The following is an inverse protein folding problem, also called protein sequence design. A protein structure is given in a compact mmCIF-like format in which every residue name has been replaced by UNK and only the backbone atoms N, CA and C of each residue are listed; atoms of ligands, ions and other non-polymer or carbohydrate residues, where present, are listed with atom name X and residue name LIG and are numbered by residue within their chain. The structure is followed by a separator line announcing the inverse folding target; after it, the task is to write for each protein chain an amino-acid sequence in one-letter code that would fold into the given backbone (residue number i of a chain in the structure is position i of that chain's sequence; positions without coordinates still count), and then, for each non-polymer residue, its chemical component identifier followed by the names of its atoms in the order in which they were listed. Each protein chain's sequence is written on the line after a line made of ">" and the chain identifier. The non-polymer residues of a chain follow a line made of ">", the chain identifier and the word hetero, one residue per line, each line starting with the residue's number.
data_IF_207229652252
#
_entry.id   IF_207229652252
#
_cell.length_a   1.000
_cell.length_b   1.000
_cell.length_c   1.000
_cell.angle_alpha   90.00
_cell.angle_beta   90.00
_cell.angle_gamma   90.00
#
_symmetry.space_group_name_H-M   'P 1'
#
loop_
_entity.id
_entity.type
_entity.pdbx_description
1 polymer ?
#
# COMPACT_ATOMS: atom_id res chain seq x y z
N UNK A 1 -11.33 9.83 -54.11
CA UNK A 1 -11.22 10.09 -53.03
C UNK A 1 -12.04 9.42 -52.40
N UNK A 2 -11.37 7.87 -51.69
CA UNK A 2 -12.58 7.58 -50.26
C UNK A 2 -11.41 6.19 -49.93
N UNK A 3 -10.23 5.70 -50.56
CA UNK A 3 -9.92 4.28 -49.38
C UNK A 3 -9.01 4.83 -48.45
N UNK A 4 -8.09 6.07 -48.32
CA UNK A 4 -7.17 6.62 -47.32
C UNK A 4 -8.11 6.74 -45.94
N UNK A 5 -9.52 6.88 -46.08
CA UNK A 5 -9.93 7.04 -44.52
C UNK A 5 -10.58 5.81 -43.69
N UNK A 6 -10.59 4.58 -44.91
CA UNK A 6 -10.70 3.41 -44.31
C UNK A 6 -10.17 2.57 -43.67
N UNK A 7 -8.80 2.92 -43.96
CA UNK A 7 -7.51 2.40 -43.59
C UNK A 7 -7.11 3.22 -42.67
N UNK A 8 -7.58 4.26 -42.39
CA UNK A 8 -7.52 5.17 -41.00
C UNK A 8 -8.06 4.58 -40.24
N UNK A 9 -9.49 4.50 -40.69
CA UNK A 9 -10.53 4.09 -39.81
C UNK A 9 -9.72 2.29 -39.21
N UNK A 10 -9.54 1.56 -39.86
CA UNK A 10 -8.78 0.56 -39.46
C UNK A 10 -7.52 0.87 -38.24
N UNK A 11 -6.60 1.64 -38.90
CA UNK A 11 -5.92 1.70 -37.77
C UNK A 11 -6.17 1.91 -36.28
N UNK A 12 -7.18 3.13 -36.58
CA UNK A 12 -7.65 3.70 -35.24
C UNK A 12 -8.82 2.62 -34.27
N UNK A 13 -9.50 1.42 -35.12
CA UNK A 13 -9.79 0.23 -34.61
C UNK A 13 -8.86 -0.47 -34.09
N UNK A 14 -7.75 -0.53 -34.23
CA UNK A 14 -6.13 -1.59 -33.53
C UNK A 14 -6.41 -1.18 -32.36
N UNK A 15 -6.20 0.06 -32.13
CA UNK A 15 -5.75 1.04 -30.66
C UNK A 15 -6.81 0.18 -29.83
N UNK A 16 -7.70 -0.68 -29.48
CA UNK A 16 -8.24 -1.14 -28.07
C UNK A 16 -7.69 -1.79 -27.17
N UNK A 17 -7.02 -0.70 -25.75
CA UNK A 17 -6.27 -0.75 -25.21
C UNK A 17 -6.32 -1.99 -24.46
N UNK A 18 -5.24 -2.91 -24.90
CA UNK A 18 -5.35 -4.07 -24.34
C UNK A 18 -4.42 -4.26 -23.10
N UNK A 19 -5.00 -4.69 -21.85
CA UNK A 19 -4.77 -4.51 -20.48
C UNK A 19 -3.07 -5.34 -21.05
N UNK A 20 -2.03 -4.65 -20.49
CA UNK A 20 -0.61 -5.02 -21.01
C UNK A 20 -0.41 -6.48 -20.13
N UNK A 21 -0.15 -7.78 -21.24
CA UNK A 21 0.01 -9.19 -20.49
C UNK A 21 1.48 -9.27 -20.13
N UNK A 22 1.90 -9.91 -18.89
CA UNK A 22 3.44 -10.21 -18.84
C UNK A 22 3.72 -11.03 -17.76
N UNK A 23 4.49 -11.68 -17.71
CA UNK A 23 4.54 -13.18 -17.15
C UNK A 23 5.02 -12.51 -15.20
N UNK A 24 4.83 -13.20 -14.49
CA UNK A 24 5.21 -12.83 -12.94
C UNK A 24 6.52 -12.66 -13.25
N UNK A 25 7.37 -14.08 -13.37
CA UNK A 25 8.57 -14.26 -13.10
C UNK A 25 9.28 -12.33 -14.00
N UNK A 26 8.82 -11.63 -14.60
CA UNK A 26 9.20 -10.45 -15.41
C UNK A 26 8.62 -9.56 -14.56
N UNK A 27 7.65 -9.10 -14.29
CA UNK A 27 7.24 -8.43 -12.48
C UNK A 27 7.97 -8.62 -11.56
N UNK A 28 8.51 -9.69 -10.74
CA UNK A 28 8.69 -9.22 -9.80
C UNK A 28 10.15 -9.04 -10.18
N UNK A 29 11.03 -9.16 -11.43
CA UNK A 29 12.34 -8.17 -11.88
C UNK A 29 11.96 -6.70 -12.13
N UNK A 30 10.83 -6.21 -12.28
CA UNK A 30 10.60 -4.51 -12.09
C UNK A 30 11.41 -3.70 -11.22
N UNK A 31 12.37 -3.07 -11.30
CA UNK A 31 13.00 -2.56 -10.70
C UNK A 31 12.70 -0.92 -10.33
N UNK A 32 11.53 -1.05 -8.77
CA UNK A 32 10.69 0.09 -8.53
C UNK A 32 11.53 1.61 -8.55
N UNK A 33 12.94 1.14 -8.12
CA UNK A 33 13.62 2.22 -7.65
C UNK A 33 13.81 3.97 -9.52
N UNK A 34 13.40 3.14 -10.31
CA UNK A 34 13.23 3.85 -11.71
C UNK A 34 12.15 4.72 -11.65
N UNK A 35 11.35 3.81 -11.20
CA UNK A 35 10.19 4.61 -11.19
C UNK A 35 9.16 6.43 -10.01
N UNK A 36 10.52 6.67 -9.62
CA UNK A 36 9.84 7.76 -8.48
C UNK A 36 9.48 9.16 -9.36
N UNK A 37 10.04 9.33 -10.38
CA UNK A 37 9.34 10.37 -10.98
C UNK A 37 8.20 10.04 -12.28
N UNK A 38 6.78 11.10 -11.93
CA UNK A 38 6.05 11.52 -12.29
C UNK A 38 5.76 11.12 -13.89
N UNK A 39 6.47 11.51 -14.84
CA UNK A 39 6.59 11.25 -15.77
C UNK A 39 7.36 10.33 -16.18
N UNK A 40 7.46 9.24 -15.67
CA UNK A 40 8.47 7.52 -15.84
C UNK A 40 7.50 6.55 -15.74
N UNK A 41 6.74 7.11 -15.41
CA UNK A 41 5.67 6.00 -14.64
C UNK A 41 5.22 4.63 -16.07
N UNK A 42 5.63 3.98 -16.21
CA UNK A 42 5.42 2.80 -17.53
C UNK A 42 3.61 2.67 -17.86
N UNK A 43 3.48 2.34 -18.77
CA UNK A 43 1.91 2.23 -19.44
C UNK A 43 1.23 1.61 -17.71
N UNK A 44 1.71 -0.06 -17.99
CA UNK A 44 1.09 -0.92 -17.02
C UNK A 44 1.26 -0.81 -15.30
N UNK A 45 1.65 0.75 -15.17
CA UNK A 45 1.46 0.99 -13.57
C UNK A 45 -0.19 1.47 -13.47
N UNK A 46 -0.30 0.85 -12.26
CA UNK A 46 -1.90 1.52 -11.51
C UNK A 46 -2.01 3.53 -11.96
N UNK A 47 -0.35 4.39 -11.53
CA UNK A 47 -0.91 5.55 -11.84
C UNK A 47 0.26 5.85 -10.86
N UNK A 48 0.02 7.23 -10.75
CA UNK A 48 1.51 7.83 -10.01
C UNK A 48 0.84 7.76 -8.37
N UNK A 49 1.20 7.60 -6.99
CA UNK A 49 0.27 7.84 -6.00
C UNK A 49 1.51 8.76 -4.86
N UNK A 50 0.02 10.13 -4.49
CA UNK A 50 0.68 10.90 -3.39
C UNK A 50 2.19 11.53 -3.45
N UNK A 51 2.29 11.41 -5.32
CA UNK A 51 3.72 11.87 -5.41
C UNK A 51 4.95 11.63 -5.06
N UNK A 52 5.18 10.20 -4.74
CA UNK A 52 6.60 9.69 -4.21
C UNK A 52 6.72 8.68 -5.54
N UNK A 53 5.95 7.77 -5.74
CA UNK A 53 6.40 6.76 -7.18
C UNK A 53 5.00 6.26 -7.84
N UNK A 54 5.03 6.01 -8.84
CA UNK A 54 4.52 4.87 -9.78
C UNK A 54 4.31 3.61 -8.96
N UNK A 55 3.04 3.65 -8.58
CA UNK A 55 2.49 1.96 -7.99
C UNK A 55 1.58 1.16 -9.17
N UNK A 56 2.16 -0.28 -8.80
CA UNK A 56 1.93 -1.54 -9.12
C UNK A 56 1.45 -2.10 -9.11
N UNK A 57 0.15 -2.76 -9.75
CA UNK A 57 -0.81 -3.87 -9.20
C UNK A 57 -1.33 -4.90 -10.58
N UNK A 58 -0.56 -6.02 -10.14
CA UNK A 58 -1.01 -7.16 -10.73
C UNK A 58 -2.00 -8.48 -10.50
N UNK A 59 -2.63 -8.76 -11.59
CA UNK A 59 -3.18 -9.85 -10.99
C UNK A 59 -2.81 -11.06 -12.22
N UNK A 60 -2.34 -12.31 -11.78
CA UNK A 60 -1.83 -13.28 -12.38
C UNK A 60 -2.36 -14.13 -12.15
N UNK A 61 -2.87 -15.31 -13.43
CA UNK A 61 -3.37 -16.50 -13.47
C UNK A 61 -2.24 -17.58 -13.94
N UNK A 62 -2.16 -18.41 -12.98
CA UNK A 62 -0.70 -19.35 -13.02
C UNK A 62 0.35 -18.00 -13.41
N UNK A 63 1.17 -18.03 -14.63
CA UNK A 63 2.16 -17.25 -14.95
C UNK A 63 1.84 -15.87 -15.94
N UNK A 64 1.08 -15.97 -16.80
CA UNK A 64 0.05 -14.31 -16.89
C UNK A 64 -0.21 -13.93 -16.28
N UNK A 65 0.11 -12.54 -16.28
CA UNK A 65 -0.54 -11.20 -15.61
C UNK A 65 -1.12 -10.47 -16.14
N UNK A 66 -1.63 -9.36 -15.63
CA UNK A 66 -2.30 -8.32 -15.94
C UNK A 66 -2.57 -6.97 -15.08
N UNK A 67 -1.95 -6.31 -15.49
CA UNK A 67 -1.85 -4.61 -14.85
C UNK A 67 -3.31 -4.34 -14.70
N UNK A 68 -3.68 -3.68 -13.32
CA UNK A 68 -4.59 -2.92 -12.97
C UNK A 68 -5.24 -1.70 -13.57
N UNK A 69 -5.71 -1.80 -14.32
CA UNK A 69 -5.87 0.05 -14.78
C UNK A 69 -7.35 0.89 -14.34
N UNK A 70 -7.63 0.36 -13.20
CA UNK A 70 -9.07 0.99 -12.69
C UNK A 70 -10.26 0.38 -14.12
N UNK A 71 -9.39 -0.33 -14.78
CA UNK A 71 -10.82 -1.35 -15.57
C UNK A 71 -11.69 -2.57 -14.65
N UNK A 72 -13.01 -2.58 -15.22
CA UNK A 72 -13.82 -3.28 -14.63
C UNK A 72 -13.65 -4.60 -14.82
N UNK A 73 -12.87 -5.29 -15.74
CA UNK A 73 -12.64 -6.66 -16.13
C UNK A 73 -10.86 -7.12 -16.65
N UNK A 74 -10.57 -8.06 -16.04
CA UNK A 74 -9.38 -8.34 -16.67
C UNK A 74 -9.75 -9.45 -17.04
N UNK A 75 -9.27 -9.92 -18.64
CA UNK A 75 -9.73 -10.66 -19.81
C UNK A 75 -8.10 -11.86 -19.71
N UNK A 76 -7.90 -13.22 -19.48
CA UNK A 76 -7.60 -14.35 -19.11
C UNK A 76 -7.56 -15.10 -20.38
N UNK A 77 -6.82 -15.74 -20.96
CA UNK A 77 -7.25 -17.05 -22.02
C UNK A 77 -7.14 -18.51 -20.91
N UNK A 78 -7.86 -19.53 -21.15
CA UNK A 78 -8.42 -20.29 -20.92
C UNK A 78 -7.49 -21.28 -21.17
N UNK A 79 -7.43 -22.73 -20.32
CA UNK A 79 -6.45 -23.94 -21.31
C UNK A 79 -6.87 -24.02 -22.64
N UNK A 80 -8.48 -23.74 -23.07
CA UNK A 80 -9.02 -24.14 -24.45
C UNK A 80 -8.67 -22.76 -25.54
N UNK A 81 -8.27 -21.83 -25.09
CA UNK A 81 -7.73 -20.61 -25.63
C UNK A 81 -9.00 -19.77 -25.97
N UNK A 82 -9.62 -19.88 -25.12
CA UNK A 82 -10.68 -18.96 -25.28
C UNK A 82 -10.86 -17.89 -24.43
N UNK A 83 -10.48 -16.82 -24.27
CA UNK A 83 -11.03 -15.31 -23.30
C UNK A 83 -12.07 -15.64 -22.61
N UNK A 84 -11.39 -15.29 -21.22
CA UNK A 84 -12.59 -15.13 -20.21
C UNK A 84 -12.57 -14.01 -19.85
N UNK A 85 -13.18 -13.72 -19.17
CA UNK A 85 -13.23 -12.48 -18.57
C UNK A 85 -14.08 -12.38 -16.97
N UNK A 86 -13.17 -11.62 -16.07
CA UNK A 86 -13.18 -11.41 -14.44
C UNK A 86 -13.70 -10.32 -14.06
N UNK A 87 -14.61 -10.01 -13.55
CA UNK A 87 -14.62 -8.32 -12.46
C UNK A 87 -13.68 -8.67 -11.70
N UNK A 88 -12.57 -7.12 -11.84
CA UNK A 88 -11.80 -7.36 -10.90
C UNK A 88 -12.12 -6.45 -9.57
N UNK A 89 -12.92 -5.29 -9.86
CA UNK A 89 -13.55 -4.75 -8.37
C UNK A 89 -14.14 -5.75 -7.19
N UNK A 90 -13.31 -6.16 -6.08
CA UNK A 90 -13.88 -6.34 -5.11
C UNK A 90 -14.25 -5.56 -3.70
N UNK A 91 -15.56 -5.83 -3.34
CA UNK A 91 -16.10 -4.53 -2.08
C UNK A 91 -15.52 -5.87 -1.13
N UNK A 92 -15.41 -4.57 0.17
CA UNK A 92 -15.43 -5.46 1.64
C UNK A 92 -17.08 -5.76 1.64
N UNK A 93 -16.96 -6.91 2.28
CA UNK A 93 -18.26 -7.23 2.81
C UNK A 93 -19.18 -6.37 3.68
N UNK A 94 -18.69 -6.00 4.62
CA UNK A 94 -19.54 -4.85 5.20
C UNK A 94 -19.66 -3.76 4.88
N UNK A 95 -19.21 -3.45 3.83
CA UNK A 95 -19.42 -1.74 3.14
C UNK A 95 -20.66 -1.64 2.10
N UNK A 96 -22.12 -1.10 2.22
CA UNK A 96 -23.24 -1.15 1.53
C UNK A 96 -23.01 -0.33 0.53
N UNK A 97 -21.81 0.71 0.12
CA UNK A 97 -21.79 1.66 -1.15
C UNK A 97 -20.87 1.26 -1.78
N UNK A 98 -20.25 -0.07 -1.68
CA UNK A 98 -19.81 -0.42 -2.53
C UNK A 98 -20.18 -0.76 -3.88
N UNK A 99 -19.62 -0.92 -5.35
CA UNK A 99 -20.57 -1.52 -6.55
C UNK A 99 -19.35 -1.97 -7.13
N UNK A 100 -19.60 -3.15 -8.20
CA UNK A 100 -18.92 -3.35 -8.60
C UNK A 100 -19.21 -4.03 -9.62
N UNK A 101 -19.21 -4.54 -11.13
CA UNK A 101 -19.75 -5.33 -12.53
C UNK A 101 -20.97 -6.10 -11.57
N UNK A 102 -21.71 -5.99 -12.07
CA UNK A 102 -22.76 -7.22 -11.74
C UNK A 102 -21.96 -8.87 -11.86
N UNK A 103 -21.76 -9.37 -10.92
CA UNK A 103 -21.71 -10.86 -10.91
C UNK A 103 -23.13 -11.45 -10.93
N UNK A 104 -22.79 -12.60 -11.78
CA UNK A 104 -24.00 -13.94 -11.43
C UNK A 104 -23.68 -15.17 -10.83
N UNK A 105 -22.50 -15.42 -11.19
CA UNK A 105 -21.88 -16.45 -10.31
C UNK A 105 -20.26 -16.20 -9.90
N UNK A 106 -19.64 -17.17 -8.32
CA UNK A 106 -18.61 -17.05 -7.90
C UNK A 106 -17.37 -16.57 -9.02
N UNK A 107 -16.88 -17.34 -9.87
CA UNK A 107 -16.77 -17.46 -11.14
C UNK A 107 -16.25 -16.43 -11.68
N UNK A 108 -17.03 -15.47 -11.86
CA UNK A 108 -17.09 -14.17 -12.34
C UNK A 108 -16.32 -13.18 -11.84
N UNK A 109 -16.33 -13.38 -10.51
CA UNK A 109 -15.24 -12.37 -9.68
C UNK A 109 -13.97 -12.82 -9.29
N UNK A 110 -13.08 -12.04 -10.03
CA UNK A 110 -11.76 -12.84 -9.48
C UNK A 110 -11.50 -12.69 -7.93
N UNK A 111 -12.03 -12.77 -7.29
CA UNK A 111 -12.26 -13.10 -5.74
C UNK A 111 -12.93 -14.63 -5.02
N UNK A 112 -12.90 -14.98 -6.81
CA UNK A 112 -14.46 -16.40 -6.64
C UNK A 112 -15.40 -16.28 -5.42
N UNK A 113 -15.89 -15.69 -5.66
CA UNK A 113 -17.53 -14.83 -4.63
C UNK A 113 -18.05 -13.61 -4.94
N UNK A 114 -19.15 -14.18 -5.28
CA UNK A 114 -20.21 -13.09 -5.95
C UNK A 114 -21.87 -13.38 -4.81
N UNK A 115 -22.07 -11.90 -4.28
CA UNK A 115 -23.12 -11.99 -3.10
C UNK A 115 -23.74 -10.35 -2.99
N UNK A 116 -25.18 -10.89 -3.51
CA UNK A 116 -25.51 -9.90 -4.13
C UNK A 116 -25.91 -9.52 -5.57
N UNK A 117 -25.27 -10.14 -6.21
CA UNK A 117 -24.69 -9.64 -7.63
C UNK A 117 -23.43 -8.61 -7.20
N UNK A 118 -22.79 -8.42 -6.36
CA UNK A 118 -21.51 -7.85 -6.31
C UNK A 118 -20.11 -8.50 -5.92
N UNK A 119 -19.04 -8.51 -6.74
CA UNK A 119 -18.11 -9.02 -6.04
C UNK A 119 -17.06 -8.31 -4.76
N UNK A 120 -17.36 -9.66 -3.50
CA UNK A 120 -16.73 -8.78 -2.35
C UNK A 120 -15.36 -9.99 -1.89
N UNK A 121 -15.08 -9.70 -1.07
CA UNK A 121 -13.79 -10.29 -0.67
C UNK A 121 -13.80 -11.35 0.21
N UNK A 122 -13.25 -12.37 0.34
CA UNK A 122 -12.99 -13.51 1.45
C UNK A 122 -13.66 -14.87 0.88
N UNK A 123 -13.48 -14.85 -0.41
CA UNK A 123 -13.48 -16.35 -1.67
C UNK A 123 -12.10 -16.77 -1.46
N UNK A 124 -12.31 -18.09 -2.06
CA UNK A 124 -11.27 -18.45 -2.59
C UNK A 124 -10.44 -18.41 -4.08
N UNK A 125 -9.87 -17.12 -4.24
CA UNK A 125 -9.14 -17.24 -5.80
C UNK A 125 -8.32 -17.78 -6.13
N UNK A 126 -8.44 -17.82 -7.31
CA UNK A 126 -8.10 -19.06 -8.59
C UNK A 126 -6.23 -17.78 -8.97
N UNK A 127 -6.34 -16.68 -8.60
CA UNK A 127 -5.23 -15.65 -9.17
C UNK A 127 -4.38 -15.31 -7.92
N UNK A 128 -3.35 -15.15 -8.51
CA UNK A 128 -2.30 -14.59 -7.57
C UNK A 128 -2.49 -12.59 -7.76
N UNK A 129 -2.33 -12.26 -6.43
CA UNK A 129 -1.96 -10.60 -6.83
C UNK A 129 -0.49 -10.03 -6.26
N UNK A 130 0.06 -9.40 -7.23
CA UNK A 130 0.97 -9.19 -7.39
C UNK A 130 1.20 -7.33 -6.98
N UNK A 131 1.38 -7.16 -5.54
CA UNK A 131 1.45 -5.73 -5.20
C UNK A 131 2.65 -4.97 -4.87
N UNK A 132 2.92 -3.68 -5.15
CA UNK A 132 4.39 -3.41 -4.77
C UNK A 132 4.17 -3.00 -3.12
N UNK A 133 5.23 -3.38 -2.44
CA UNK A 133 5.12 -3.19 -0.95
C UNK A 133 6.61 -2.36 -0.43
N UNK A 134 6.19 -1.50 0.29
CA UNK A 134 6.88 -0.94 1.24
C UNK A 134 7.66 -1.66 2.32
N UNK A 135 9.10 -1.47 2.38
CA UNK A 135 9.73 -2.32 3.13
C UNK A 135 9.49 -2.00 5.36
N UNK A 136 9.02 -0.80 5.18
CA UNK A 136 8.78 -0.20 6.34
C UNK A 136 8.64 0.88 6.73
N UNK A 137 7.91 1.35 7.82
CA UNK A 137 6.70 2.41 8.23
C UNK A 137 8.12 4.17 8.11
N UNK A 138 9.51 4.00 7.79
CA UNK A 138 10.40 4.82 7.70
C UNK A 138 10.57 4.82 6.03
N UNK A 139 10.80 3.84 5.09
CA UNK A 139 11.29 3.85 4.04
C UNK A 139 9.86 4.18 2.87
N UNK A 140 9.85 5.50 2.85
CA UNK A 140 8.41 5.68 2.03
C UNK A 140 8.86 5.20 0.52
N UNK A 141 10.22 4.83 0.29
CA UNK A 141 10.55 4.07 -0.99
C UNK A 141 9.63 2.91 -1.26
N UNK A 142 8.84 1.98 -2.37
CA UNK A 142 8.58 1.12 -2.36
C UNK A 142 9.42 0.26 -3.11
N UNK A 143 9.90 -1.03 -2.27
CA UNK A 143 11.09 -1.80 -2.57
C UNK A 143 11.26 -2.66 -3.13
N UNK A 144 9.89 -3.34 -3.91
CA UNK A 144 9.97 -4.71 -4.36
C UNK A 144 8.24 -4.98 -4.35
N UNK A 145 8.49 -5.68 -5.54
CA UNK A 145 6.75 -6.41 -5.67
C UNK A 145 6.68 -7.86 -5.25
N UNK A 146 5.67 -8.12 -4.30
CA UNK A 146 4.95 -8.96 -3.48
C UNK A 146 4.05 -9.49 -4.35
N UNK A 147 3.69 -11.32 -4.62
CA UNK A 147 3.27 -11.74 -5.41
C UNK A 147 2.62 -12.41 -3.44
N UNK A 148 0.87 -13.10 -4.13
CA UNK A 148 0.17 -13.95 -3.06
C UNK A 148 -1.30 -13.62 -3.02
N UNK A 149 -1.45 -13.67 -2.13
CA UNK A 149 -3.26 -14.17 -2.08
C UNK A 149 -3.91 -12.63 -2.50
N UNK A 150 -4.89 -12.72 -2.64
CA UNK A 150 -5.76 -11.09 -2.97
C UNK A 150 -6.27 -11.08 -1.07
N UNK A 151 -6.33 -9.52 -1.05
CA UNK A 151 -7.41 -9.07 -0.29
C UNK A 151 -8.28 -9.84 -0.08
N UNK A 152 -8.44 -10.04 1.66
CA UNK A 152 -9.42 -10.35 2.06
C UNK A 152 -9.68 -11.44 1.78
N UNK A 153 -8.60 -12.70 1.62
CA UNK A 153 -8.44 -13.95 1.42
C UNK A 153 -7.93 -14.58 3.13
N UNK A 154 -8.14 -15.84 3.29
CA UNK A 154 -7.86 -16.29 4.94
C UNK A 154 -6.22 -16.90 4.59
N UNK A 155 -4.85 -16.39 5.73
CA UNK A 155 -4.18 -16.56 5.28
C UNK A 155 -3.50 -16.68 7.02
N UNK A 156 -2.57 -17.10 6.76
CA UNK A 156 -1.66 -17.74 8.60
C UNK A 156 -0.72 -16.95 8.55
N UNK A 157 0.06 -16.32 7.72
CA UNK A 157 1.39 -15.93 7.34
C UNK A 157 1.41 -14.84 6.50
N UNK A 158 2.67 -13.74 6.67
CA UNK A 158 2.50 -12.48 5.66
C UNK A 158 2.71 -12.70 4.51
N UNK A 159 4.35 -13.80 3.91
CA UNK A 159 4.53 -14.28 3.10
C UNK A 159 3.29 -15.24 2.28
N UNK A 160 2.00 -15.57 2.68
CA UNK A 160 1.08 -15.85 1.79
C UNK A 160 0.67 -14.71 1.06
N UNK A 161 0.36 -13.46 1.57
CA UNK A 161 -0.07 -12.20 0.73
C UNK A 161 0.33 -11.76 0.01
N UNK A 162 -0.34 -10.65 -1.27
CA UNK A 162 0.22 -9.67 -1.55
C UNK A 162 0.44 -8.69 -0.80
N UNK A 163 0.93 -8.56 0.87
CA UNK A 163 0.56 -7.40 1.59
C UNK A 163 0.83 -8.15 3.22
N UNK A 164 -0.04 -8.02 3.75
CA UNK A 164 0.47 -9.01 5.15
C UNK A 164 -0.89 -9.30 5.79
N UNK A 165 -0.62 -10.21 6.60
CA UNK A 165 -1.43 -11.45 7.18
C UNK A 165 -2.09 -11.08 8.64
N UNK A 166 -3.02 -9.95 8.63
CA UNK A 166 -3.55 -9.94 10.07
C UNK A 166 -4.88 -9.87 10.18
N UNK A 167 -5.67 -10.12 11.51
CA UNK A 167 -6.95 -10.12 11.93
C UNK A 167 -7.55 -8.78 11.71
N UNK A 168 -8.63 -8.39 10.39
CA UNK A 168 -9.35 -6.69 10.44
C UNK A 168 -10.44 -6.99 10.88
N UNK A 169 -11.32 -6.11 12.08
CA UNK A 169 -12.03 -5.86 12.72
C UNK A 169 -13.26 -6.13 11.56
N UNK A 170 -13.23 -5.32 10.07
CA UNK A 170 -14.51 -4.86 9.29
C UNK A 170 -14.07 -6.43 8.21
N UNK A 171 -13.42 -7.22 8.83
CA UNK A 171 -12.96 -8.42 7.62
C UNK A 171 -14.78 -9.01 7.86
N UNK A 172 -15.38 -9.60 6.60
CA UNK A 172 -16.16 -10.89 6.77
C UNK A 172 -16.07 -11.76 8.08
N UNK A 173 -15.34 -12.51 7.92
CA UNK A 173 -14.99 -13.28 8.94
C UNK A 173 -14.10 -12.58 10.20
N UNK A 174 -15.04 -12.34 11.37
CA UNK A 174 -14.21 -12.13 12.70
C UNK A 174 -13.66 -13.16 13.20
N UNK A 175 -12.24 -12.45 13.96
CA UNK A 175 -11.39 -13.48 14.49
C UNK A 175 -10.12 -14.27 13.36
N UNK A 176 -10.37 -13.77 12.16
CA UNK A 176 -9.70 -14.69 11.19
C UNK A 176 -8.67 -14.27 10.09
N UNK A 177 -7.29 -14.31 10.10
CA UNK A 177 -6.63 -13.55 9.77
C UNK A 177 -6.70 -13.65 8.08
N UNK A 178 -6.66 -12.21 7.69
CA UNK A 178 -7.18 -12.11 5.87
C UNK A 178 -5.79 -12.00 5.75
N UNK A 179 -5.22 -11.28 4.21
CA UNK A 179 -4.65 -10.89 3.86
C UNK A 179 -5.02 -9.33 3.08
N UNK A 180 -4.24 -8.49 3.90
CA UNK A 180 -4.24 -7.24 3.62
C UNK A 180 -3.38 -6.14 2.86
N UNK A 181 -3.95 -5.54 1.10
CA UNK A 181 -2.73 -4.47 0.77
C UNK A 181 -2.41 -3.38 1.73
N UNK A 182 -1.18 -3.00 1.56
CA UNK A 182 -1.25 -1.95 2.30
C UNK A 182 -1.30 -0.94 1.90
N UNK A 183 -2.22 -0.04 1.71
CA UNK A 183 -2.37 1.16 1.36
C UNK A 183 -1.35 1.82 2.46
N UNK A 184 -0.39 1.52 2.19
CA UNK A 184 0.26 3.07 3.31
C UNK A 184 -0.16 4.53 3.00
N UNK A 185 -1.21 4.75 3.73
CA UNK A 185 -1.99 6.28 4.22
C UNK A 185 -0.90 6.72 4.16
N UNK A 186 -0.17 7.83 3.31
CA UNK A 186 0.83 8.50 2.93
C UNK A 186 0.49 9.18 4.34
N UNK A 187 1.96 9.38 5.01
CA UNK A 187 2.74 10.40 6.64
C UNK A 187 2.51 11.76 5.67
N UNK A 188 1.11 12.00 6.21
CA UNK A 188 0.70 13.14 5.99
C UNK A 188 1.26 14.19 6.18
N UNK A 189 1.65 15.41 5.44
CA UNK A 189 3.27 16.28 5.83
C UNK A 189 2.82 16.90 7.14
N UNK A 190 1.80 17.19 7.53
CA UNK A 190 1.05 17.91 8.90
C UNK A 190 1.41 16.54 10.15
N UNK A 191 1.68 15.45 10.05
CA UNK A 191 1.91 14.33 11.45
C UNK A 191 3.39 14.93 11.57
N UNK A 192 4.07 14.73 10.60
CA UNK A 192 5.37 15.54 10.78
C UNK A 192 5.82 16.98 11.49
N UNK A 193 4.36 17.95 10.97
CA UNK A 193 4.96 19.41 11.70
C UNK A 193 3.99 18.94 13.08
N UNK A 194 3.31 18.12 12.97
CA UNK A 194 2.93 18.00 14.70
C UNK A 194 4.13 17.46 15.28
N UNK A 195 4.44 16.21 15.26
CA UNK A 195 5.71 15.78 15.98
C UNK A 195 6.71 16.94 16.12
N UNK A 196 7.35 18.06 15.22
CA UNK A 196 7.97 18.78 15.24
C UNK A 196 8.09 19.79 16.37
N UNK A 197 6.62 20.20 16.48
CA UNK A 197 5.77 20.82 17.43
C UNK A 197 5.67 20.51 18.50
N UNK A 198 5.54 18.96 18.82
CA UNK A 198 6.18 18.14 19.98
C UNK A 198 7.05 18.47 20.66
N UNK A 199 8.25 18.12 19.53
CA UNK A 199 9.55 18.21 20.20
C UNK A 199 9.99 19.58 20.48
N UNK A 200 9.98 20.74 19.79
CA UNK A 200 10.02 22.09 20.17
C UNK A 200 9.48 22.42 21.51
N UNK A 201 7.88 21.61 21.84
CA UNK A 201 7.71 22.32 23.20
C UNK A 201 8.47 21.34 24.26
N UNK A 202 8.80 19.93 23.87
CA UNK A 202 9.83 19.57 25.15
C UNK A 202 10.69 20.17 25.52
N UNK A 203 11.36 20.64 24.63
CA UNK A 203 12.73 21.61 24.92
C UNK A 203 12.73 22.69 25.47
N UNK A 204 10.96 23.78 25.01
CA UNK A 204 10.80 25.01 25.47
C UNK A 204 10.62 24.43 27.38
N UNK A 205 9.72 23.37 27.45
CA UNK A 205 9.27 22.44 28.86
C UNK A 205 10.49 22.92 29.75
N UNK A 206 11.44 21.95 29.26
CA UNK A 206 12.78 21.45 29.61
C UNK A 206 13.33 22.87 29.92
N UNK A 207 13.75 23.30 29.35
CA UNK A 207 14.76 25.28 29.32
C UNK A 207 13.92 25.52 30.44
N UNK A 208 12.62 26.03 30.30
CA UNK A 208 11.85 26.44 31.62
C UNK A 208 11.89 25.54 33.00
N UNK A 209 11.85 24.38 33.15
CA UNK A 209 12.69 23.80 34.55
C UNK A 209 14.06 23.94 34.55
N UNK A 210 14.44 23.90 33.73
CA UNK A 210 16.09 24.08 34.06
C UNK A 210 16.45 25.42 34.78
N UNK A 211 15.84 26.50 33.97
CA UNK A 211 16.23 28.47 34.76
C UNK A 211 15.23 28.18 35.88
N UNK A 212 14.00 27.34 36.48
CA UNK A 212 13.74 27.10 37.66
C UNK A 212 14.41 26.64 38.38
N UNK A 213 15.22 24.98 38.20
CA UNK A 213 16.03 24.90 39.11
C UNK A 213 17.07 25.41 39.52
N UNK A 214 18.11 26.20 38.35
CA UNK A 214 18.91 26.89 38.30
C UNK A 214 18.58 28.35 39.53
N UNK A 215 17.44 28.83 39.49
CA UNK A 215 17.22 30.12 40.12
C UNK A 215 16.70 29.31 41.81
N UNK A 216 16.10 28.28 41.78
CA UNK A 216 15.70 27.50 42.94
C UNK A 216 16.90 26.80 43.52
N UNK A 217 18.25 26.50 43.30
CA UNK A 217 18.99 25.83 43.25
C UNK A 217 19.89 26.85 44.03
N UNK A 218 19.89 27.01 45.50
CA UNK A 218 20.57 28.12 46.17
C UNK A 218 21.70 28.13 45.61
N UNK A 219 22.81 29.35 46.40
CA UNK A 219 24.01 29.19 46.15
C UNK A 219 24.99 28.90 47.36
N UNK A 220 24.84 27.31 46.96
CA UNK A 220 25.16 26.46 48.16
C UNK A 220 27.00 26.27 48.29
N UNK A 221 27.60 27.14 47.49
CA UNK A 221 28.87 27.78 47.89
C UNK A 221 29.26 29.22 48.07
N UNK A 222 28.71 29.76 48.99
CA UNK A 222 28.78 30.99 49.68
C UNK A 222 29.18 30.56 51.10
N UNK A 223 28.52 29.30 51.92
CA UNK A 223 28.64 29.04 53.21
C UNK A 223 29.05 27.76 53.73
N UNK A 224 30.64 27.53 53.42
CA UNK A 224 31.91 26.84 54.18
C UNK A 224 32.71 27.94 54.28
N UNK A 225 32.49 28.38 55.83
CA UNK A 225 33.29 29.49 56.37
C UNK A 225 34.61 28.60 56.72
N UNK A 226 35.58 29.80 56.75
CA UNK A 226 37.30 28.93 56.88
C UNK A 226 37.57 29.23 58.37
N UNK A 227 37.23 27.96 58.91
CA UNK A 227 37.33 28.08 60.45
C UNK A 227 37.69 26.47 60.67
N UNK A 228 38.86 26.18 60.09
CA UNK A 228 39.27 24.92 60.39
C UNK A 228 41.08 25.57 60.44
N UNK A 229 41.38 26.66 60.97
CA UNK A 229 42.85 26.87 61.60
C UNK A 229 42.72 27.45 62.70
N UNK A 230 43.92 26.64 63.44
CA UNK A 230 44.15 27.29 65.23
C UNK A 230 42.69 26.37 66.42
N UNK A 231 43.12 24.80 66.16
CA UNK A 231 43.12 24.35 67.24
C UNK A 231 44.22 22.87 67.65
N UNK A 232 45.36 23.30 67.34
CA UNK A 232 46.64 22.07 68.11
C UNK A 232 47.77 23.45 68.28
N UNK A 233 48.20 23.09 69.82
CA UNK A 233 49.21 24.12 70.27
C UNK A 233 48.33 24.92 71.50
N UNK A 234 47.63 24.80 72.18
CA UNK A 234 48.92 24.41 74.33
C UNK A 234 47.73 23.78 74.87
#
# INVERSE_FOLDING_TARGET
>A
MNNYYFFIGIILFIQTINAISMKKEDILKIDLTQFKDKNKCPEYSTGYINDIACSFRFFCLDNECQSYKNEQYLEFTNKEGKKQKYIAGICKANNKNCTTAKCMADSDCISNKCMNNVCVEGGNSIFTECNDMNKGPFQPTVTEIVCGKLQGEKCNKDEECAGKCYNDEDSYEKNIDTCHTYNVKPFNGNDCIFYLCIFCSIIIILAIIYRIYRYWSPKAEKYYPESISKLSLV
#
